data_IF_027202958725
#
_entry.id   IF_027202958725
#
_cell.length_a   1.000
_cell.length_b   1.000
_cell.length_c   1.000
_cell.angle_alpha   90.00
_cell.angle_beta   90.00
_cell.angle_gamma   90.00
#
_symmetry.space_group_name_H-M   'P 1'
#
loop_
_entity.id
_entity.type
_entity.pdbx_description
1 polymer ?
#
# COMPACT_ATOMS: atom_id res chain seq x y z
N UNK A 1 -18.27 3.19 10.59
CA UNK A 1 -17.61 3.69 9.04
C UNK A 1 -16.21 2.99 8.13
N UNK A 2 -17.01 2.72 6.93
CA UNK A 2 -15.79 2.80 6.52
C UNK A 2 -14.09 3.98 7.12
N UNK A 3 -12.78 3.48 6.64
CA UNK A 3 -11.41 3.99 7.49
C UNK A 3 -10.72 4.48 6.36
N UNK A 4 -10.29 5.84 6.94
CA UNK A 4 -9.29 6.79 5.64
C UNK A 4 -7.73 6.05 6.03
N UNK A 5 -7.12 5.50 5.57
CA UNK A 5 -5.57 5.35 5.92
C UNK A 5 -4.73 6.15 5.17
N UNK A 6 -3.51 7.01 5.44
CA UNK A 6 -3.11 7.81 5.23
C UNK A 6 -1.59 7.77 5.65
N UNK A 7 -0.68 7.84 5.08
CA UNK A 7 0.48 7.39 5.72
C UNK A 7 1.81 7.40 4.19
N UNK A 8 2.77 6.77 4.73
CA UNK A 8 4.12 7.05 3.75
C UNK A 8 4.62 5.43 3.11
N UNK A 9 5.43 5.64 2.09
CA UNK A 9 5.99 4.17 1.54
C UNK A 9 7.68 4.00 2.19
N UNK A 10 7.20 3.72 3.49
CA UNK A 10 8.50 2.88 4.04
C UNK A 10 9.05 4.02 5.28
N UNK A 11 9.68 3.87 5.84
CA UNK A 11 9.54 4.34 6.97
C UNK A 11 11.91 5.28 7.26
N UNK A 12 12.32 4.04 6.26
CA UNK A 12 14.46 4.33 6.75
C UNK A 12 14.91 4.94 5.57
N UNK A 13 14.79 6.42 5.54
CA UNK A 13 15.86 7.34 5.28
C UNK A 13 17.07 7.88 5.36
N UNK A 14 17.50 7.97 5.20
CA UNK A 14 19.29 9.12 5.80
C UNK A 14 17.98 10.41 5.58
N UNK A 15 17.51 11.35 4.64
CA UNK A 15 17.54 12.43 4.39
C UNK A 15 16.61 12.88 5.65
N UNK A 16 15.99 12.14 6.16
CA UNK A 16 14.53 12.12 7.30
C UNK A 16 15.15 12.45 8.36
N UNK A 17 16.43 12.16 8.69
CA UNK A 17 17.08 11.93 10.56
C UNK A 17 17.63 13.98 10.29
N UNK A 18 16.73 14.37 11.07
CA UNK A 18 17.12 15.45 11.88
C UNK A 18 16.16 16.69 11.16
N UNK A 19 15.50 15.64 10.22
CA UNK A 19 13.82 16.65 9.54
C UNK A 19 12.69 16.34 10.44
N UNK A 20 12.29 15.16 9.27
CA UNK A 20 11.04 14.33 9.87
C UNK A 20 11.29 13.37 11.28
N UNK A 21 12.36 13.09 11.89
CA UNK A 21 12.59 12.17 13.20
C UNK A 21 13.71 13.50 13.46
N UNK A 22 13.32 13.70 15.16
CA UNK A 22 14.00 14.78 15.54
C UNK A 22 15.37 14.23 15.91
N UNK A 23 16.17 15.01 15.82
CA UNK A 23 17.87 15.11 15.96
C UNK A 23 18.23 14.02 17.30
N UNK A 24 18.81 12.99 17.07
CA UNK A 24 19.40 12.35 18.31
C UNK A 24 18.39 11.02 18.44
N UNK A 25 17.20 10.91 17.36
CA UNK A 25 16.04 9.44 17.30
C UNK A 25 17.50 8.34 17.08
N UNK A 26 17.25 7.50 18.12
CA UNK A 26 17.79 5.81 17.70
C UNK A 26 17.39 5.42 16.52
N UNK A 27 17.85 5.01 15.60
CA UNK A 27 17.10 4.36 14.51
C UNK A 27 16.32 2.97 14.05
N UNK A 28 16.79 2.52 15.74
CA UNK A 28 15.88 1.63 15.82
C UNK A 28 14.23 1.96 16.45
N UNK A 29 13.95 3.15 16.46
CA UNK A 29 12.75 3.95 17.21
C UNK A 29 12.45 4.52 16.35
N UNK A 30 12.76 4.44 14.75
CA UNK A 30 12.34 4.95 13.92
C UNK A 30 10.80 4.52 13.31
N UNK A 31 10.25 3.21 13.35
CA UNK A 31 9.07 2.86 13.02
C UNK A 31 8.04 3.31 14.29
N UNK A 32 8.51 3.35 15.54
CA UNK A 32 7.77 3.73 16.27
C UNK A 32 7.49 5.19 16.68
N UNK A 33 8.28 6.05 16.17
CA UNK A 33 8.14 7.45 15.59
C UNK A 33 7.29 7.39 14.42
N UNK A 34 7.51 6.75 13.64
CA UNK A 34 6.67 7.21 12.34
C UNK A 34 5.30 6.72 12.32
N UNK A 35 4.95 5.67 12.85
CA UNK A 35 4.15 4.74 13.50
C UNK A 35 2.88 5.81 14.70
N UNK A 36 3.67 6.18 14.56
CA UNK A 36 2.81 7.81 16.10
C UNK A 36 2.70 9.05 15.11
N UNK A 37 3.16 9.70 13.84
CA UNK A 37 2.97 10.56 13.25
C UNK A 37 2.09 10.52 12.53
N UNK A 38 1.98 9.15 11.35
CA UNK A 38 0.68 8.83 10.32
C UNK A 38 -0.52 7.42 10.83
N UNK A 39 -1.24 7.28 10.50
CA UNK A 39 -2.23 6.36 10.94
C UNK A 39 -2.01 4.84 10.16
N UNK A 40 -0.78 4.91 8.71
CA UNK A 40 -0.72 3.70 8.21
C UNK A 40 0.91 3.58 7.48
N UNK A 41 1.16 2.50 7.23
CA UNK A 41 2.43 2.76 6.37
C UNK A 41 2.40 1.69 5.04
N UNK A 42 3.11 1.92 4.34
CA UNK A 42 3.39 0.85 3.28
C UNK A 42 4.72 0.46 3.53
N UNK A 43 4.84 -0.75 3.33
CA UNK A 43 5.78 -1.67 3.27
C UNK A 43 6.37 -2.01 2.30
N UNK A 44 7.62 -1.51 2.19
CA UNK A 44 8.08 -1.34 0.81
C UNK A 44 9.22 -2.16 0.82
N UNK A 45 10.35 -2.67 2.01
CA UNK A 45 11.12 -3.17 2.52
C UNK A 45 11.33 -4.72 1.70
N UNK A 46 9.91 -5.00 1.74
CA UNK A 46 9.64 -6.44 1.05
C UNK A 46 9.31 -6.44 -0.51
N UNK A 47 9.60 -5.68 -1.15
CA UNK A 47 9.64 -5.82 -2.51
C UNK A 47 10.94 -6.29 -2.81
N UNK A 48 12.45 -5.57 -2.26
CA UNK A 48 13.16 -6.13 -2.54
C UNK A 48 14.09 -7.67 -2.35
N UNK A 49 13.56 -7.73 -0.75
CA UNK A 49 13.63 -9.37 -0.60
C UNK A 49 12.76 -9.52 0.29
N UNK A 50 12.67 -10.89 0.46
CA UNK A 50 11.56 -11.36 1.57
C UNK A 50 12.09 -11.29 2.81
N UNK A 51 11.15 -10.53 3.95
CA UNK A 51 11.89 -10.52 5.06
C UNK A 51 10.83 -12.06 5.94
N UNK A 52 11.98 -11.92 6.98
CA UNK A 52 11.65 -13.09 8.18
C UNK A 52 10.72 -12.83 8.44
N UNK A 53 9.54 -13.91 9.57
CA UNK A 53 8.51 -13.95 10.77
C UNK A 53 8.13 -13.11 11.53
N UNK A 54 9.79 -13.14 11.76
CA UNK A 54 10.27 -12.30 13.33
C UNK A 54 9.97 -10.67 12.99
N UNK A 55 10.79 -10.44 11.75
CA UNK A 55 10.45 -8.98 11.44
C UNK A 55 9.09 -8.75 11.30
N UNK A 56 8.21 -9.06 10.74
CA UNK A 56 7.02 -8.82 10.42
C UNK A 56 6.28 -9.02 11.75
N UNK A 57 6.64 -9.88 12.67
CA UNK A 57 6.14 -10.00 14.43
C UNK A 57 6.57 -8.96 15.12
N UNK A 58 7.59 -8.32 15.15
CA UNK A 58 8.17 -7.04 15.38
C UNK A 58 7.79 -5.68 14.86
N UNK A 59 7.44 -5.50 13.75
CA UNK A 59 6.98 -4.48 13.15
C UNK A 59 5.75 -4.39 13.60
N UNK A 60 4.83 -5.39 14.20
CA UNK A 60 3.17 -5.90 14.32
C UNK A 60 3.43 -4.93 15.73
N UNK A 61 4.45 -5.88 16.93
CA UNK A 61 4.59 -4.94 18.45
C UNK A 61 5.39 -3.56 18.58
N UNK A 62 6.13 -2.95 17.52
CA UNK A 62 5.91 -1.57 17.72
C UNK A 62 4.82 -0.97 17.72
N UNK A 63 3.70 -1.03 16.99
CA UNK A 63 3.10 0.00 16.17
C UNK A 63 1.85 -0.01 17.16
N UNK A 64 1.20 1.31 16.73
CA UNK A 64 0.05 1.52 17.92
C UNK A 64 -1.24 0.30 17.29
N UNK A 65 -2.12 -0.64 18.40
CA UNK A 65 -2.98 -1.73 18.48
C UNK A 65 -4.26 -0.98 16.67
N UNK A 66 -4.74 -0.21 16.73
CA UNK A 66 -5.26 0.13 15.21
C UNK A 66 -4.85 0.74 13.83
N UNK A 67 -2.91 0.62 14.34
CA UNK A 67 -2.30 0.28 13.24
C UNK A 67 -2.43 -0.29 11.83
N UNK A 68 -2.58 -0.08 11.26
CA UNK A 68 -2.62 -0.95 9.51
C UNK A 68 -1.46 -0.68 8.61
N UNK A 69 -0.94 -1.79 8.19
CA UNK A 69 0.24 -2.15 7.17
C UNK A 69 -0.42 -2.75 5.79
N UNK A 70 0.33 -1.51 4.71
CA UNK A 70 0.13 -2.20 3.50
C UNK A 70 1.33 -2.77 2.98
N UNK A 71 0.93 -3.85 2.05
CA UNK A 71 2.65 -4.82 2.09
C UNK A 71 2.73 -4.66 0.27
N UNK A 72 3.48 -3.77 0.14
CA UNK A 72 4.42 -4.41 -1.23
C UNK A 72 4.82 -5.65 -1.80
N UNK A 73 4.05 -6.20 -2.60
CA UNK A 73 4.61 -7.89 -3.05
C UNK A 73 6.69 -7.40 -3.49
N UNK A 74 7.19 -8.53 -3.52
CA UNK A 74 8.20 -8.96 -4.16
C UNK A 74 8.57 -8.19 -5.57
N UNK A 75 9.30 -8.09 -6.15
CA UNK A 75 9.89 -7.29 -7.65
C UNK A 75 9.88 -8.36 -8.04
N UNK A 76 10.77 -9.19 -7.25
CA UNK A 76 10.77 -10.89 -7.79
C UNK A 76 9.80 -11.52 -9.18
N UNK A 77 8.48 -11.53 -8.68
CA UNK A 77 7.27 -11.82 -8.98
C UNK A 77 6.74 -10.98 -10.08
N UNK A 78 6.76 -9.69 -9.93
CA UNK A 78 6.37 -8.79 -11.00
C UNK A 78 7.45 -7.75 -12.19
N UNK A 79 8.69 -8.16 -11.87
CA UNK A 79 9.80 -7.37 -12.58
C UNK A 79 10.53 -8.51 -13.02
N UNK A 80 10.74 -9.24 -12.43
CA UNK A 80 11.91 -10.65 -13.01
C UNK A 80 11.30 -11.48 -13.35
N UNK A 81 10.49 -12.12 -13.09
CA UNK A 81 9.62 -13.38 -13.40
C UNK A 81 8.30 -12.88 -14.35
N UNK A 82 7.96 -11.80 -14.09
CA UNK A 82 6.81 -11.09 -15.07
C UNK A 82 5.70 -11.99 -15.07
N UNK A 83 5.39 -12.44 -14.09
CA UNK A 83 4.10 -13.50 -14.23
C UNK A 83 4.24 -14.90 -14.91
N UNK A 84 5.53 -15.18 -14.81
CA UNK A 84 5.60 -16.98 -15.46
C UNK A 84 6.59 -17.62 -14.37
N UNK A 85 5.72 -19.14 -14.05
CA UNK A 85 5.93 -19.43 -13.02
C UNK A 85 6.16 -19.34 -11.43
N UNK A 86 4.87 -18.35 -11.15
CA UNK A 86 5.09 -17.58 -9.81
C UNK A 86 4.44 -18.47 -9.20
N UNK A 87 4.05 -19.94 -8.95
CA UNK A 87 3.34 -20.32 -7.48
C UNK A 87 3.85 -20.67 -6.76
N UNK A 88 5.18 -21.03 -6.83
CA UNK A 88 6.20 -20.89 -5.17
C UNK A 88 6.89 -20.03 -5.10
N UNK A 89 7.48 -18.62 -6.12
CA UNK A 89 7.42 -17.36 -5.66
C UNK A 89 6.25 -17.00 -4.63
N UNK A 90 5.21 -17.09 -4.95
CA UNK A 90 3.78 -16.55 -4.20
C UNK A 90 3.52 -17.34 -2.80
N UNK A 91 3.95 -18.82 -2.80
CA UNK A 91 3.86 -19.44 -1.36
C UNK A 91 5.04 -19.05 -0.97
N UNK A 92 6.32 -18.65 -0.86
CA UNK A 92 7.38 -17.83 -0.36
C UNK A 92 6.97 -16.95 -0.07
N UNK A 93 6.61 -15.93 -0.82
CA UNK A 93 5.71 -14.46 -0.13
C UNK A 93 5.14 -14.84 1.27
N UNK A 94 4.34 -15.53 0.78
CA UNK A 94 2.96 -16.02 1.80
C UNK A 94 3.68 -16.70 3.49
N UNK A 95 4.88 -17.28 2.95
CA UNK A 95 5.07 -18.09 3.97
C UNK A 95 6.47 -17.04 5.03
N UNK A 96 6.85 -16.30 4.56
CA UNK A 96 7.73 -15.11 4.80
C UNK A 96 7.40 -14.53 5.62
N UNK A 97 6.09 -14.82 6.38
CA UNK A 97 5.45 -14.22 7.63
C UNK A 97 4.88 -12.79 7.96
N UNK A 98 4.25 -12.41 6.38
CA UNK A 98 3.14 -11.57 6.59
C UNK A 98 2.10 -11.96 7.09
N UNK A 99 1.85 -12.69 7.38
CA UNK A 99 0.21 -13.42 8.36
C UNK A 99 1.03 -13.10 9.71
N UNK A 100 2.19 -12.51 10.06
CA UNK A 100 2.54 -12.26 11.68
C UNK A 100 2.23 -10.47 11.75
N UNK A 101 1.92 -10.14 11.17
CA UNK A 101 1.02 -8.76 10.92
C UNK A 101 -0.73 -8.38 11.54
N UNK A 102 -0.72 -9.74 11.86
CA UNK A 102 -2.60 -10.32 11.79
C UNK A 102 -3.60 -8.84 11.82
N UNK A 103 -4.12 -8.55 12.47
CA UNK A 103 -5.38 -7.79 12.43
C UNK A 103 -4.69 -6.22 11.33
N UNK A 104 -3.29 -5.93 11.86
CA UNK A 104 -2.86 -4.91 11.04
C UNK A 104 -2.19 -4.97 9.80
N UNK A 105 -2.33 -6.28 9.26
CA UNK A 105 -2.28 -6.85 7.88
C UNK A 105 -3.36 -5.78 6.74
N UNK A 106 -3.20 -4.76 6.14
CA UNK A 106 -3.94 -4.76 5.07
C UNK A 106 -3.70 -4.63 3.90
N UNK A 107 -3.29 -3.92 2.29
CA UNK A 107 -3.73 -4.61 1.41
C UNK A 107 -2.73 -4.99 0.89
N UNK A 108 -1.79 -5.68 -0.34
CA UNK A 108 -0.82 -5.90 -0.81
C UNK A 108 -1.36 -5.19 -2.24
N UNK A 109 0.34 -4.85 -2.10
CA UNK A 109 0.61 -3.98 -3.38
C UNK A 109 1.66 -4.72 -4.49
N UNK A 110 0.53 -4.54 -5.75
CA UNK A 110 1.75 -5.42 -6.75
C UNK A 110 1.45 -4.37 -7.77
N UNK A 111 2.84 -3.73 -7.99
CA UNK A 111 3.17 -2.86 -8.84
C UNK A 111 4.22 -3.40 -9.59
N UNK A 112 4.11 -3.14 -11.48
CA UNK A 112 4.50 -3.59 -12.36
C UNK A 112 5.32 -2.83 -12.74
N UNK A 113 6.14 -3.23 -13.58
CA UNK A 113 7.46 -1.82 -14.38
C UNK A 113 7.02 -1.85 -15.68
N UNK A 114 7.48 -0.18 -16.25
CA UNK A 114 7.03 0.17 -17.08
C UNK A 114 7.22 -0.74 -18.71
N UNK A 115 7.69 -1.50 -18.82
CA UNK A 115 8.16 -2.19 -19.83
C UNK A 115 7.43 -3.78 -19.83
N UNK A 116 6.33 -3.84 -18.83
CA UNK A 116 5.39 -5.11 -18.45
C UNK A 116 4.57 -4.79 -19.10
N UNK A 117 3.59 -5.24 -20.13
CA UNK A 117 2.56 -5.39 -21.18
C UNK A 117 1.74 -5.80 -20.66
N UNK A 118 -0.03 -5.55 -20.66
CA UNK A 118 -0.97 -6.39 -20.34
C UNK A 118 -0.88 -7.41 -21.05
N UNK A 119 -1.33 -8.69 -20.69
CA UNK A 119 -1.82 -9.90 -21.74
C UNK A 119 -3.18 -10.59 -20.77
N UNK A 120 -4.01 -10.88 -21.32
CA UNK A 120 -5.59 -10.64 -20.82
C UNK A 120 -5.22 -12.51 -20.03
N UNK A 121 -4.76 -12.90 -20.40
CA UNK A 121 -4.74 -14.93 -19.90
C UNK A 121 -3.85 -14.63 -18.94
N UNK A 122 -2.23 -14.66 -19.04
CA UNK A 122 -1.51 -14.07 -18.10
C UNK A 122 -1.71 -13.53 -16.94
N UNK A 123 -2.80 -12.79 -17.27
CA UNK A 123 -2.66 -11.59 -15.34
C UNK A 123 -3.67 -12.09 -15.31
N UNK A 124 -5.03 -12.84 -15.49
CA UNK A 124 -5.89 -13.36 -15.40
C UNK A 124 -5.53 -14.70 -14.36
N UNK A 125 -4.68 -15.61 -14.99
CA UNK A 125 -4.07 -16.13 -14.18
C UNK A 125 -3.41 -16.13 -12.67
N UNK A 126 -2.64 -15.00 -13.03
CA UNK A 126 -2.01 -14.13 -11.93
C UNK A 126 -3.03 -13.43 -10.55
N UNK A 127 -3.75 -12.96 -11.15
CA UNK A 127 -5.52 -13.03 -10.19
C UNK A 127 -5.66 -13.87 -9.57
N UNK A 128 -6.01 -14.95 -10.35
CA UNK A 128 -6.45 -15.94 -9.77
C UNK A 128 -5.53 -16.92 -8.86
N UNK A 129 -4.58 -16.92 -8.75
CA UNK A 129 -3.50 -17.87 -7.69
C UNK A 129 -3.26 -16.82 -6.59
N UNK A 130 -3.84 -15.36 -6.31
CA UNK A 130 -3.87 -14.76 -5.27
C UNK A 130 -4.87 -15.23 -4.12
N UNK A 131 -4.61 -15.47 -2.91
CA UNK A 131 -5.60 -15.61 -1.91
C UNK A 131 -6.40 -14.07 -1.41
N UNK A 132 -7.54 -14.70 -1.57
CA UNK A 132 -8.57 -14.01 -0.95
C UNK A 132 -9.15 -13.23 0.65
N UNK A 133 -8.37 -14.38 1.05
CA UNK A 133 -8.55 -14.25 2.48
C UNK A 133 -7.24 -15.05 3.06
N UNK A 134 -6.83 -14.83 4.82
CA UNK A 134 -5.86 -15.15 5.21
C UNK A 134 -5.94 -16.87 5.31
N UNK A 135 -6.80 -17.54 5.51
CA UNK A 135 -6.53 -18.86 5.18
C UNK A 135 -6.38 -19.31 3.86
N UNK A 136 -6.54 -19.21 3.33
CA UNK A 136 -6.18 -19.45 1.91
C UNK A 136 -4.65 -18.70 1.49
N UNK A 137 -4.42 -17.74 1.87
CA UNK A 137 -2.83 -17.26 2.18
C UNK A 137 -2.30 -18.26 3.03
N UNK A 138 -2.49 -18.84 4.19
CA UNK A 138 -1.50 -19.54 5.14
C UNK A 138 -1.68 -20.91 4.25
N UNK A 139 -2.70 -21.55 3.52
CA UNK A 139 -3.09 -22.77 2.78
C UNK A 139 -1.98 -22.49 1.33
N UNK A 140 -1.84 -21.43 1.01
CA UNK A 140 -0.87 -21.27 -0.49
C UNK A 140 1.00 -20.84 0.01
N UNK A 141 0.67 -20.41 1.43
CA UNK A 141 2.11 -20.67 2.29
C UNK A 141 2.73 -22.02 2.91
N UNK A 142 1.74 -23.21 2.72
CA UNK A 142 2.29 -24.38 3.12
C UNK A 142 3.04 -25.11 1.73
N UNK A 143 2.94 -24.68 0.59
CA UNK A 143 3.49 -25.21 -0.52
C UNK A 143 4.48 -23.88 -0.82
N UNK A 144 5.47 -23.67 0.40
CA UNK A 144 6.58 -22.93 -0.14
C UNK A 144 7.53 -23.64 -0.41
N UNK A 145 9.05 -23.87 -0.74
CA UNK A 145 9.71 -24.57 -1.08
C UNK A 145 10.96 -24.18 0.14
N UNK A 146 12.15 -25.13 -0.24
CA UNK A 146 13.18 -25.33 1.09
C UNK A 146 13.73 -23.54 0.76
N UNK A 147 13.90 -22.95 0.09
CA UNK A 147 14.43 -21.16 0.36
C UNK A 147 14.35 -20.21 1.54
N UNK A 148 13.41 -20.90 2.29
CA UNK A 148 13.32 -20.17 3.45
C UNK A 148 13.86 -20.60 4.89
N UNK A 149 14.63 -22.00 4.24
CA UNK A 149 15.75 -21.96 5.38
C UNK A 149 15.01 -22.82 6.80
N UNK A 150 14.04 -22.82 6.89
CA UNK A 150 13.06 -23.10 8.22
C UNK A 150 12.39 -21.86 8.32
N UNK A 151 12.93 -20.44 8.14
CA UNK A 151 12.17 -19.09 8.39
C UNK A 151 10.78 -18.80 8.29
N UNK A 152 9.97 -19.64 7.93
CA UNK A 152 9.21 -19.84 7.62
C UNK A 152 7.64 -19.60 8.38
N UNK A 153 6.68 -18.84 8.28
CA UNK A 153 5.28 -18.81 9.00
C UNK A 153 4.12 -18.87 8.26
N UNK A 154 3.15 -19.80 8.34
CA UNK A 154 2.22 -20.40 7.55
C UNK A 154 0.82 -20.76 8.08
N UNK A 155 0.82 -19.81 9.61
CA UNK A 155 -0.11 -19.86 10.65
C UNK A 155 -0.99 -18.25 10.43
N UNK A 156 -2.54 -18.69 9.88
CA UNK A 156 -3.70 -17.44 10.25
C UNK A 156 -3.64 -17.51 11.25
N UNK A 157 -4.01 -16.45 11.92
CA UNK A 157 -4.10 -15.64 13.20
C UNK A 157 -5.95 -15.70 13.41
N UNK A 158 -6.60 -15.54 12.12
CA UNK A 158 -8.03 -15.67 12.00
C UNK A 158 -8.19 -15.53 10.58
N UNK A 159 -9.28 -16.24 10.10
CA UNK A 159 -9.49 -15.75 8.78
C UNK A 159 -10.29 -14.20 8.64
N UNK A 160 -9.65 -13.84 7.81
CA UNK A 160 -10.01 -12.13 7.27
C UNK A 160 -9.53 -12.26 5.99
N UNK A 161 -10.45 -11.11 5.46
CA UNK A 161 -10.64 -10.86 3.89
C UNK A 161 -9.17 -10.14 3.62
N UNK A 162 -8.56 -10.79 2.45
CA UNK A 162 -6.99 -10.57 1.50
C UNK A 162 -7.08 -9.51 0.84
N UNK A 163 -6.53 -8.29 0.52
CA UNK A 163 -7.06 -6.75 0.10
C UNK A 163 -5.80 -7.04 -1.24
N UNK A 164 -6.10 -6.78 -2.55
CA UNK A 164 -4.71 -6.82 -3.19
C UNK A 164 -5.59 -5.76 -4.19
N UNK A 165 -4.29 -4.87 -4.70
CA UNK A 165 -3.98 -3.72 -5.42
C UNK A 165 -3.06 -3.84 -6.43
N UNK A 166 -3.33 -3.20 -7.27
CA UNK A 166 -2.63 -3.46 -9.03
C UNK A 166 -2.01 -1.65 -9.45
N UNK A 167 -0.82 -1.83 -9.47
CA UNK A 167 -0.14 -0.93 -10.16
C UNK A 167 0.74 -0.65 -11.42
N UNK A 168 0.07 -0.11 -12.42
CA UNK A 168 0.11 -0.42 -13.77
C UNK A 168 0.72 1.15 -13.82
N UNK A 169 1.84 0.92 -15.23
CA UNK A 169 2.73 1.91 -15.77
C UNK A 169 3.21 1.46 -17.36
N UNK A 170 2.25 1.01 -17.48
CA UNK A 170 2.28 0.77 -19.37
C UNK A 170 1.14 1.35 -19.83
N UNK A 171 0.55 1.83 -21.07
CA UNK A 171 -0.22 2.15 -21.13
C UNK A 171 -1.13 0.88 -21.98
N UNK A 172 -0.84 -0.10 -22.84
CA UNK A 172 -1.62 -1.67 -22.87
C UNK A 172 -2.40 -1.99 -21.97
N UNK A 173 -2.18 -1.44 -20.36
CA UNK A 173 -3.16 -1.62 -19.52
C UNK A 173 -4.98 -1.03 -19.94
N UNK A 174 -4.76 0.44 -20.50
CA UNK A 174 -5.49 1.12 -21.00
C UNK A 174 -6.71 0.37 -21.44
N UNK A 175 -7.06 -0.76 -21.20
CA UNK A 175 -7.89 -1.70 -21.47
C UNK A 175 -9.35 -1.90 -20.87
N UNK A 176 -10.66 -2.25 -21.36
CA UNK A 176 -11.84 -2.36 -20.52
C UNK A 176 -11.37 -3.75 -20.04
N UNK A 177 -10.91 -5.14 -20.55
CA UNK A 177 -10.44 -5.89 -20.32
C UNK A 177 -9.90 -6.10 -18.88
N UNK A 178 -8.75 -5.12 -18.60
CA UNK A 178 -7.99 -5.38 -17.59
C UNK A 178 -9.12 -4.89 -16.42
N UNK A 179 -9.97 -4.09 -16.88
CA UNK A 179 -11.02 -3.06 -16.09
C UNK A 179 -11.34 -4.49 -15.39
N UNK A 180 -12.36 -5.19 -16.01
CA UNK A 180 -13.08 -6.43 -15.91
C UNK A 180 -12.49 -7.05 -14.77
N UNK A 181 -11.26 -7.51 -15.48
CA UNK A 181 -10.66 -8.75 -14.51
C UNK A 181 -10.33 -7.91 -12.94
N UNK A 182 -9.91 -6.84 -12.67
CA UNK A 182 -10.14 -6.44 -11.80
C UNK A 182 -11.26 -6.37 -10.76
N UNK A 183 -12.08 -6.15 -11.39
CA UNK A 183 -13.83 -6.30 -10.83
C UNK A 183 -14.25 -7.79 -10.51
N UNK A 184 -14.03 -8.91 -11.73
CA UNK A 184 -14.00 -9.86 -11.52
C UNK A 184 -13.40 -10.55 -9.81
N UNK A 185 -11.78 -9.99 -9.73
CA UNK A 185 -11.18 -10.63 -8.34
C UNK A 185 -11.29 -9.62 -7.15
N UNK A 186 -12.31 -8.33 -6.98
CA UNK A 186 -12.54 -7.91 -6.50
C UNK A 186 -10.75 -6.94 -6.07
N UNK A 187 -9.96 -6.73 -6.69
CA UNK A 187 -8.60 -6.05 -7.05
C UNK A 187 -8.99 -4.47 -7.37
N UNK A 188 -8.03 -4.12 -6.34
CA UNK A 188 -7.92 -2.29 -6.59
C UNK A 188 -6.99 -2.07 -8.17
N UNK A 189 -7.26 -1.27 -8.37
CA UNK A 189 -6.64 -0.38 -9.59
C UNK A 189 -6.04 0.51 -8.64
N UNK A 190 -4.57 0.89 -8.42
CA UNK A 190 -3.91 1.83 -7.88
C UNK A 190 -4.28 3.11 -8.35
N UNK A 191 -4.60 3.64 -7.75
CA UNK A 191 -4.57 5.29 -8.30
C UNK A 191 -3.26 6.05 -8.48
N UNK A 192 -2.74 5.97 -8.93
CA UNK A 192 -1.22 6.72 -9.40
C UNK A 192 -1.14 7.99 -9.55
N UNK A 193 -0.53 8.71 -8.93
CA UNK A 193 -0.16 10.24 -8.84
C UNK A 193 1.63 10.29 -8.86
N UNK A 194 2.00 10.35 -10.93
CA UNK A 194 3.07 9.69 -10.68
C UNK A 194 4.08 11.21 -11.62
N UNK A 195 3.69 12.21 -11.35
CA UNK A 195 3.92 13.82 -12.31
C UNK A 195 3.88 13.42 -13.61
N UNK A 196 2.53 12.96 -14.05
CA UNK A 196 2.55 12.50 -15.74
C UNK A 196 3.43 11.49 -16.14
N UNK A 197 4.04 10.82 -15.42
CA UNK A 197 5.51 10.22 -16.16
C UNK A 197 4.22 8.88 -16.17
N UNK A 198 3.11 8.01 -15.84
CA UNK A 198 3.06 7.05 -16.11
C UNK A 198 0.92 7.02 -15.89
N UNK A 199 0.34 6.18 -16.70
CA UNK A 199 -1.05 6.25 -16.83
C UNK A 199 -1.59 6.36 -15.45
N UNK A 200 -2.43 7.33 -15.55
CA UNK A 200 -3.40 7.91 -14.15
C UNK A 200 -4.82 7.45 -14.68
N UNK A 201 -5.59 6.61 -13.99
CA UNK A 201 -6.87 6.30 -14.06
C UNK A 201 -7.46 6.19 -12.63
N UNK A 202 -8.76 6.36 -12.39
CA UNK A 202 -9.50 6.39 -11.50
C UNK A 202 -10.78 5.22 -11.44
N UNK A 203 -10.70 4.34 -12.14
CA UNK A 203 -11.34 3.49 -12.24
C UNK A 203 -11.61 2.16 -10.76
N UNK A 204 -12.85 2.74 -10.10
CA UNK A 204 -13.18 1.63 -8.80
C UNK A 204 -13.35 0.45 -9.28
N UNK A 205 -12.61 -0.49 -9.21
CA UNK A 205 -12.67 -2.25 -9.14
C UNK A 205 -13.08 -3.09 -7.91
N UNK A 206 -12.76 -2.43 -6.88
CA UNK A 206 -12.91 -2.98 -5.60
C UNK A 206 -14.13 -2.48 -4.57
N UNK A 207 -13.44 -3.27 -3.11
CA UNK A 207 -14.78 -2.42 -2.18
C UNK A 207 -13.88 -1.50 -1.54
N UNK A 208 -12.97 -1.30 -2.06
CA UNK A 208 -11.71 -0.05 -1.11
C UNK A 208 -11.52 0.47 -2.21
N UNK A 209 -10.31 1.53 -2.17
CA UNK A 209 -9.41 2.40 -2.69
C UNK A 209 -8.24 2.69 -2.35
N UNK A 210 -7.19 2.19 -3.45
CA UNK A 210 -5.83 2.45 -3.10
C UNK A 210 -5.31 3.61 -3.61
N UNK A 211 -4.40 4.23 -3.30
CA UNK A 211 -3.48 5.60 -3.86
C UNK A 211 -2.22 5.42 -3.70
N UNK A 212 -1.79 5.77 -4.69
CA UNK A 212 0.27 6.13 -4.62
C UNK A 212 -0.02 7.48 -4.79
N UNK A 213 1.12 8.54 -3.79
CA UNK A 213 0.99 9.84 -4.56
C UNK A 213 2.57 9.81 -4.28
N UNK A 214 2.83 9.77 -5.46
CA UNK A 214 4.62 9.76 -5.97
C UNK A 214 5.11 11.03 -5.89
N UNK A 215 4.16 12.57 -5.96
CA UNK A 215 5.01 13.72 -6.07
C UNK A 215 4.16 14.39 -7.79
N UNK A 216 4.16 15.68 -7.26
CA UNK A 216 2.98 16.07 -8.16
C UNK A 216 3.83 16.75 -9.54
N UNK A 217 4.64 17.46 -8.99
CA UNK A 217 5.60 17.83 -11.16
C UNK A 217 7.08 16.98 -11.15
N UNK A 218 7.76 16.44 -9.98
CA UNK A 218 8.56 15.61 -10.17
C UNK A 218 8.69 14.37 -9.62
N UNK A 219 8.41 13.35 -9.95
CA UNK A 219 8.55 11.81 -9.69
C UNK A 219 9.71 11.69 -8.06
N UNK A 220 9.34 11.54 -7.18
CA UNK A 220 9.11 11.16 -6.08
C UNK A 220 10.08 12.07 -5.16
N UNK A 221 9.94 13.31 -5.83
CA UNK A 221 11.03 14.58 -5.13
C UNK A 221 10.13 15.63 -4.80
N UNK A 222 9.35 16.32 -5.81
CA UNK A 222 8.04 17.40 -5.32
C UNK A 222 6.93 16.66 -4.09
N UNK A 223 7.20 17.73 -3.32
CA UNK A 223 6.14 17.57 -2.38
C UNK A 223 4.28 18.15 -2.62
N UNK A 224 3.85 18.34 -2.19
CA UNK A 224 2.00 18.42 -3.11
C UNK A 224 1.89 20.22 -2.45
N UNK A 225 1.01 20.92 -3.18
CA UNK A 225 0.81 22.18 -3.25
C UNK A 225 -0.37 22.21 -2.29
N UNK A 226 -0.66 23.01 -1.71
CA UNK A 226 -2.20 23.16 -1.05
C UNK A 226 -2.90 22.80 -1.55
N UNK A 227 -3.42 23.47 -2.23
CA UNK A 227 -4.52 23.49 -3.60
C UNK A 227 -4.46 21.63 -3.78
N UNK A 228 -3.17 21.30 -4.38
CA UNK A 228 -3.19 19.77 -4.66
C UNK A 228 -3.90 18.85 -4.02
N UNK A 229 -3.04 19.22 -2.17
CA UNK A 229 -3.43 18.32 -1.20
C UNK A 229 -5.21 18.60 -0.98
N UNK A 230 -5.92 19.52 -1.41
CA UNK A 230 -7.02 19.74 -1.19
C UNK A 230 -8.06 18.90 -2.34
N UNK A 231 -7.58 19.29 -3.82
CA UNK A 231 -7.87 18.23 -4.62
C UNK A 231 -7.98 16.68 -4.62
N UNK A 232 -7.11 16.36 -3.81
CA UNK A 232 -6.67 14.90 -3.14
C UNK A 232 -7.88 14.37 -1.92
N UNK A 233 -7.90 15.34 -0.95
CA UNK A 233 -8.82 14.87 0.04
C UNK A 233 -10.65 15.25 -0.68
N UNK A 234 -10.78 16.18 -1.46
CA UNK A 234 -11.71 15.79 -2.03
C UNK A 234 -12.50 14.58 -2.46
N UNK A 235 -11.11 14.09 -3.08
CA UNK A 235 -11.22 13.00 -3.94
C UNK A 235 -11.84 11.72 -2.83
N UNK A 236 -10.78 12.04 -1.87
CA UNK A 236 -10.61 10.79 -1.01
C UNK A 236 -12.11 10.59 -0.21
N UNK A 237 -12.26 11.84 0.25
CA UNK A 237 -13.67 12.13 0.53
C UNK A 237 -14.74 12.02 -0.51
N UNK A 238 -14.74 12.24 -1.22
CA UNK A 238 -16.21 11.39 -2.15
C UNK A 238 -15.81 9.66 -2.52
N UNK A 239 -14.57 9.75 -2.56
CA UNK A 239 -15.11 7.58 -2.56
C UNK A 239 -14.63 6.96 -1.37
N UNK A 240 -14.68 7.46 -0.38
CA UNK A 240 -14.92 7.45 1.48
C UNK A 240 -16.51 7.58 1.24
N UNK A 241 -17.38 8.04 0.96
CA UNK A 241 -18.81 8.20 0.91
C UNK A 241 -19.25 7.19 0.07
N UNK A 242 -18.52 6.32 -0.88
CA UNK A 242 -18.92 5.62 -1.70
C UNK A 242 -19.27 5.66 -3.11
N UNK A 243 -18.96 7.44 -3.63
CA UNK A 243 -19.24 8.13 -4.48
C UNK A 243 -17.76 8.05 -5.25
N UNK A 244 -17.81 8.09 -6.81
CA UNK A 244 -17.04 9.14 -7.99
C UNK A 244 -16.46 10.08 -8.18
N UNK A 245 -15.82 10.75 -8.06
CA UNK A 245 -15.68 12.21 -8.87
C UNK A 245 -16.43 12.51 -10.07
N UNK A 246 -16.65 13.52 -10.61
CA UNK A 246 -17.18 13.55 -11.84
C UNK A 246 -16.33 13.90 -12.58
N UNK A 247 -15.39 14.14 -12.50
CA UNK A 247 -14.19 14.52 -13.57
C UNK A 247 -12.97 13.35 -13.36
N UNK A 248 -13.46 11.81 -12.88
CA UNK A 248 -12.54 10.85 -12.63
C UNK A 248 -12.25 10.71 -14.08
N UNK A 249 -10.88 10.23 -14.17
CA UNK A 249 -10.55 9.80 -15.86
C UNK A 249 -10.82 8.19 -15.51
N UNK A 250 -11.37 7.24 -16.48
CA UNK A 250 -11.60 6.34 -16.83
C UNK A 250 -11.43 5.21 -17.71
N UNK A 251 -10.44 4.42 -17.41
CA UNK A 251 -10.68 3.55 -18.74
C UNK A 251 -11.83 3.10 -19.00
N UNK A 252 -12.77 2.27 -18.01
CA UNK A 252 -13.97 1.65 -18.82
C UNK A 252 -14.77 2.63 -18.07
N UNK A 253 -15.56 3.58 -18.61
CA UNK A 253 -16.67 4.65 -18.13
C UNK A 253 -17.89 3.88 -17.96
N UNK A 254 -18.41 2.95 -19.07
CA UNK A 254 -19.57 2.02 -19.08
C UNK A 254 -19.50 1.27 -17.92
N UNK A 255 -18.36 0.42 -17.18
CA UNK A 255 -18.34 -0.34 -16.23
C UNK A 255 -18.50 0.13 -14.98
N UNK A 256 -19.66 0.89 -14.18
CA UNK A 256 -19.93 1.40 -13.40
C UNK A 256 -19.30 0.65 -11.99
N UNK A 257 -19.26 0.90 -10.90
CA UNK A 257 -18.63 0.71 -10.21
C UNK A 257 -20.06 0.05 -9.36
N UNK A 258 -19.70 -1.58 -8.50
CA UNK A 258 -20.69 -1.49 -7.44
C UNK A 258 -20.86 -0.49 -6.49
N UNK A 259 -22.35 0.06 -6.28
CA UNK A 259 -22.76 0.34 -5.20
C UNK A 259 -22.18 0.04 -4.18
N UNK A 260 -21.68 1.24 -3.13
CA UNK A 260 -21.43 1.06 -1.80
C UNK A 260 -21.75 2.57 -0.91
N UNK A 261 -22.13 2.16 0.13
CA UNK A 261 -22.37 3.64 1.06
C UNK A 261 -21.19 4.09 1.39
N UNK A 262 -20.32 3.58 1.81
CA UNK A 262 -18.70 3.65 2.08
C UNK A 262 -17.74 3.09 1.42
N UNK A 263 -16.53 3.31 1.12
CA UNK A 263 -14.84 2.80 0.95
C UNK A 263 -14.21 3.00 1.61
N UNK A 264 -13.18 1.79 2.31
CA UNK A 264 -12.03 2.34 3.14
C UNK A 264 -11.33 2.60 1.90
N UNK A 265 -10.18 3.82 2.05
CA UNK A 265 -8.96 4.35 1.03
C UNK A 265 -8.14 4.02 2.34
N UNK A 266 -7.02 3.95 1.37
CA UNK A 266 -5.45 3.74 1.58
C UNK A 266 -4.53 4.45 0.75
N UNK A 267 -4.14 5.54 1.09
CA UNK A 267 -3.40 6.60 0.84
C UNK A 267 -1.61 6.55 1.25
N UNK A 268 -1.01 6.15 0.36
CA UNK A 268 0.23 6.11 0.85
C UNK A 268 1.49 7.26 -0.12
N UNK A 269 1.70 8.05 0.42
CA UNK A 269 3.19 9.00 -0.34
C UNK A 269 4.02 8.82 -0.55
N UNK A 270 5.01 8.91 -1.17
CA UNK A 270 6.11 7.79 -1.80
C UNK A 270 6.66 9.06 -2.63
N UNK A 271 7.01 9.98 -2.03
CA UNK A 271 7.84 11.26 -2.48
C UNK A 271 8.70 11.61 -1.60
N UNK A 272 9.72 10.73 -1.23
CA UNK A 272 10.45 10.23 0.22
C UNK A 272 11.98 10.56 -0.42
N UNK A 273 12.65 11.12 -1.25
CA UNK A 273 13.58 11.74 -2.06
C UNK A 273 14.29 12.97 -0.87
N UNK A 274 13.08 14.19 -1.17
CA UNK A 274 13.41 15.41 -0.37
C UNK A 274 12.48 15.18 1.08
N UNK A 275 12.02 14.18 1.66
CA UNK A 275 11.18 14.20 3.10
C UNK A 275 10.27 14.72 2.84
N UNK A 276 9.37 15.13 1.66
CA UNK A 276 7.79 15.41 1.44
C UNK A 276 6.89 14.59 1.77
N UNK A 277 7.42 13.34 1.77
CA UNK A 277 6.14 12.66 2.19
C UNK A 277 5.40 12.43 3.34
N UNK A 278 6.34 12.62 4.62
CA UNK A 278 5.53 12.77 5.55
C UNK A 278 4.91 13.61 6.36
N UNK A 279 5.36 14.78 5.54
CA UNK A 279 4.85 16.03 5.69
C UNK A 279 3.47 16.23 5.00
N UNK A 280 3.42 15.75 3.71
CA UNK A 280 2.40 16.09 2.87
C UNK A 280 1.16 14.84 3.13
N UNK A 281 1.62 13.69 3.89
CA UNK A 281 0.85 12.67 4.51
C UNK A 281 -0.17 13.41 5.89
N UNK A 282 0.56 14.32 6.33
CA UNK A 282 0.29 14.91 7.59
C UNK A 282 -0.76 16.16 7.57
N UNK A 283 -0.34 17.02 6.43
CA UNK A 283 -1.50 18.13 6.10
C UNK A 283 -2.84 17.41 5.69
N UNK A 284 -2.95 15.80 4.85
CA UNK A 284 -4.01 15.59 4.56
C UNK A 284 -4.88 14.78 5.63
N UNK A 285 -4.10 13.78 6.83
CA UNK A 285 -4.52 13.60 8.24
C UNK A 285 -5.68 14.95 8.69
N UNK A 286 -4.76 15.80 8.84
CA UNK A 286 -5.40 17.23 9.32
C UNK A 286 -6.77 17.63 8.61
N UNK A 287 -6.64 17.30 7.21
CA UNK A 287 -7.99 17.88 6.79
C UNK A 287 -9.76 16.91 7.07
N UNK A 288 -8.58 15.37 7.27
CA UNK A 288 -9.81 14.61 7.95
C UNK A 288 -9.79 14.41 9.80
N UNK A 289 -9.26 15.32 10.10
CA UNK A 289 -8.92 15.40 11.51
C UNK A 289 -8.46 14.07 12.55
N UNK A 290 -7.90 13.11 11.50
CA UNK A 290 -7.01 11.99 11.75
C UNK A 290 -5.71 12.09 12.16
N UNK A 291 -5.53 13.50 12.71
CA UNK A 291 -4.32 13.29 13.43
C UNK A 291 -4.29 13.72 14.76
N UNK A 292 -5.16 13.96 15.23
CA UNK A 292 -5.83 14.12 17.06
C UNK A 292 -4.96 13.73 17.78
N UNK A 293 -5.26 12.21 17.40
CA UNK A 293 -4.40 10.79 18.58
C UNK A 293 -3.09 11.19 18.22
N UNK A 294 -2.44 10.98 17.58
CA UNK A 294 -1.36 10.93 16.80
C UNK A 294 0.38 11.48 17.58
N UNK A 295 0.48 10.51 18.40
CA UNK A 295 1.42 10.77 19.62
C UNK A 295 3.01 11.66 18.96
N UNK A 296 3.13 11.51 18.08
CA UNK A 296 4.31 12.19 17.49
C UNK A 296 4.03 13.19 16.14
N UNK A 297 4.93 14.32 16.48
CA UNK A 297 4.76 15.19 15.25
C UNK A 297 6.33 15.02 14.47
N UNK A 298 6.30 15.06 13.16
CA UNK A 298 7.38 15.17 12.33
C UNK A 298 8.23 16.67 13.08
N UNK A 299 9.94 16.14 13.03
CA UNK A 299 10.54 17.12 13.49
C UNK A 299 10.57 17.52 15.37
N UNK A 300 9.05 17.16 15.58
CA UNK A 300 9.43 17.39 17.47
C UNK A 300 10.33 16.17 18.18
N UNK A 301 10.53 16.24 19.02
CA UNK A 301 10.93 15.14 20.22
C UNK A 301 9.62 14.56 20.59
N UNK A 302 9.72 12.93 20.59
CA UNK A 302 8.49 12.26 20.90
C UNK A 302 8.20 12.45 22.78
N UNK A 303 7.03 12.37 22.91
CA UNK A 303 7.31 12.91 24.85
C UNK A 303 7.57 11.55 25.26
N UNK A 304 8.06 11.50 26.54
CA UNK A 304 8.05 10.91 27.22
C UNK A 304 7.46 9.45 27.40
N UNK A 305 7.85 8.46 27.82
CA UNK A 305 6.74 7.11 27.29
C UNK A 305 6.19 6.53 26.20
N UNK A 306 6.17 7.94 25.20
CA UNK A 306 5.52 7.37 23.60
C UNK A 306 6.19 6.68 22.70
N UNK A 307 7.68 6.35 22.70
CA UNK A 307 8.21 5.29 22.28
C UNK A 307 8.95 4.01 22.91
N UNK A 308 8.30 4.13 24.34
CA UNK A 308 8.37 2.89 24.84
C UNK A 308 8.13 1.52 24.08
#
# INVERSE_FOLDING_TARGET
MATIHIGISGWRYAPWRGDFYPKGLAQKRELQFASRAVNSIEINGSFYALQRPERYAQWYAETPDDFVFSVKAPRFITHIRRLRDIEKPLANFFASGILELKEKLGPILWQFPPNFKFEPERFEHFLALLPHDTEAAAALAHQHDSHLHGHASMKAWRKKPLRHAVEIRNDSFLDPDFVRLLKRYNTALVIADTANKWPYREDLTSDFVYLRLHGAEELYASGYTAPALKRWAERIDAWHHGEQPKDAHLIAPRLKPRPRKSREVFCYFDNDIKVRAPYDARDLLQRFELDRDLATVPGEPAAQGVLA
#
